data_IF_249865922141
#
_entry.id   IF_249865922141
#
_cell.length_a   1.000
_cell.length_b   1.000
_cell.length_c   1.000
_cell.angle_alpha   90.00
_cell.angle_beta   90.00
_cell.angle_gamma   90.00
#
_symmetry.space_group_name_H-M   'P 1'
#
loop_
_entity.id
_entity.type
_entity.pdbx_description
1 polymer ?
#
# COMPACT_ATOMS: atom_id res chain seq x y z
N UNK A 1 1.02 -21.67 62.69
CA UNK A 1 1.81 -22.78 63.29
C UNK A 1 1.34 -23.84 62.39
N UNK A 2 2.67 -24.73 61.68
CA UNK A 2 2.76 -25.62 60.62
C UNK A 2 1.66 -26.10 60.38
N UNK A 3 1.10 -25.96 59.10
CA UNK A 3 0.25 -27.27 58.57
C UNK A 3 0.97 -28.24 58.20
N UNK A 4 1.52 -28.99 58.62
CA UNK A 4 2.36 -30.65 58.42
C UNK A 4 1.49 -31.26 58.22
N UNK A 5 0.81 -31.75 56.89
CA UNK A 5 0.38 -32.69 56.77
C UNK A 5 1.41 -33.75 56.48
N UNK A 6 1.31 -34.89 56.96
CA UNK A 6 2.33 -36.12 57.02
C UNK A 6 2.59 -36.24 55.35
N UNK A 7 3.60 -36.95 55.06
CA UNK A 7 4.07 -36.97 54.03
C UNK A 7 3.49 -38.04 53.18
N UNK A 8 2.51 -39.01 53.79
CA UNK A 8 1.19 -39.42 53.24
C UNK A 8 0.22 -38.96 52.99
N UNK A 9 -0.01 -37.88 53.35
CA UNK A 9 -1.74 -37.05 53.25
C UNK A 9 -1.45 -36.30 52.28
N UNK A 10 -0.08 -35.64 51.76
CA UNK A 10 0.54 -34.57 51.05
C UNK A 10 0.23 -35.77 49.40
N UNK A 11 0.85 -36.88 49.30
CA UNK A 11 0.61 -38.17 48.47
C UNK A 11 -0.65 -38.14 48.08
N UNK A 12 -1.83 -38.20 48.95
CA UNK A 12 -3.16 -38.95 48.92
C UNK A 12 -4.06 -37.30 48.39
N UNK A 13 -3.43 -36.02 48.57
CA UNK A 13 -4.12 -34.97 48.15
C UNK A 13 -3.36 -34.64 47.05
N UNK A 14 -2.45 -34.65 46.41
CA UNK A 14 -2.21 -34.95 45.28
C UNK A 14 -3.03 -36.27 44.54
N UNK A 15 -3.02 -37.48 44.83
CA UNK A 15 -3.58 -38.40 44.04
C UNK A 15 -5.38 -38.05 43.49
N UNK A 16 -5.84 -37.25 44.58
CA UNK A 16 -7.21 -37.10 44.89
C UNK A 16 -7.34 -35.67 43.92
N UNK A 17 -6.55 -35.11 43.76
CA UNK A 17 -6.40 -33.60 42.62
C UNK A 17 -6.07 -33.94 41.46
N UNK A 18 -5.25 -34.93 40.95
CA UNK A 18 -5.26 -35.80 39.57
C UNK A 18 -6.61 -36.09 39.31
N UNK A 19 -7.13 -37.18 39.91
CA UNK A 19 -8.22 -37.55 40.31
C UNK A 19 -9.34 -37.12 39.79
N UNK A 20 -9.07 -36.19 40.17
CA UNK A 20 -10.34 -35.26 40.29
C UNK A 20 -10.68 -34.20 38.98
N UNK A 21 -9.54 -34.02 38.81
CA UNK A 21 -9.50 -32.47 37.19
C UNK A 21 -8.24 -32.91 36.34
N UNK A 22 -7.38 -33.94 36.23
CA UNK A 22 -6.82 -34.42 35.33
C UNK A 22 -7.40 -34.67 34.45
N UNK A 23 -8.36 -34.87 33.68
CA UNK A 23 -8.77 -34.58 32.67
C UNK A 23 -9.44 -33.44 32.06
N UNK A 24 -9.61 -32.28 32.80
CA UNK A 24 -9.65 -30.55 32.88
C UNK A 24 -8.36 -30.34 32.71
N UNK A 25 -7.31 -30.78 33.32
CA UNK A 25 -5.84 -30.37 32.93
C UNK A 25 -5.66 -30.81 31.48
N UNK A 26 -5.91 -32.34 31.02
CA UNK A 26 -5.17 -32.58 30.08
C UNK A 26 -6.43 -31.68 28.54
N UNK A 27 -7.52 -31.43 29.23
CA UNK A 27 -7.97 -30.75 28.38
C UNK A 27 -7.69 -29.26 28.05
N UNK A 28 -7.40 -28.55 28.73
CA UNK A 28 -6.94 -27.33 28.91
C UNK A 28 -5.54 -27.49 27.92
N UNK A 29 -4.58 -28.00 28.50
CA UNK A 29 -3.09 -28.20 27.50
C UNK A 29 -3.14 -28.30 25.99
N UNK A 30 -4.44 -29.49 25.91
CA UNK A 30 -4.75 -29.71 24.47
C UNK A 30 -5.50 -28.38 23.70
N UNK A 31 -6.23 -27.62 24.26
CA UNK A 31 -6.47 -26.34 23.71
C UNK A 31 -5.79 -25.64 23.68
N UNK A 32 -4.87 -24.99 24.64
CA UNK A 32 -3.39 -23.76 24.75
C UNK A 32 -2.84 -24.32 23.26
N UNK A 33 -2.27 -26.26 23.51
CA UNK A 33 -1.50 -26.41 22.31
C UNK A 33 -2.46 -26.20 20.67
N UNK A 34 -3.36 -26.94 20.51
CA UNK A 34 -4.05 -26.20 19.67
C UNK A 34 -4.47 -24.78 18.56
N UNK A 35 -4.66 -24.34 19.91
CA UNK A 35 -4.47 -22.94 19.74
C UNK A 35 -3.29 -22.66 19.06
N UNK A 36 -2.12 -22.81 19.93
CA UNK A 36 -0.82 -22.20 19.02
C UNK A 36 -0.17 -22.62 18.20
N UNK A 37 -0.44 -23.99 17.99
CA UNK A 37 -0.35 -24.51 16.51
C UNK A 37 -1.33 -24.31 15.26
N UNK A 38 -2.40 -24.09 15.68
CA UNK A 38 -3.07 -23.64 14.32
C UNK A 38 -2.70 -22.05 14.41
N UNK A 39 -2.39 -21.50 15.19
CA UNK A 39 -1.84 -19.86 14.96
C UNK A 39 -0.69 -19.84 14.02
N UNK A 40 0.28 -21.02 14.65
CA UNK A 40 1.71 -21.21 13.77
C UNK A 40 1.64 -21.42 12.71
N UNK A 41 0.73 -22.77 12.49
CA UNK A 41 0.15 -22.90 11.16
C UNK A 41 0.06 -21.88 9.86
N UNK A 42 -1.31 -21.19 10.53
CA UNK A 42 -1.70 -20.01 9.77
C UNK A 42 -1.06 -19.05 9.72
N UNK A 43 -0.05 -18.66 10.68
CA UNK A 43 1.23 -17.64 10.47
C UNK A 43 2.16 -18.12 9.68
N UNK A 44 2.92 -19.31 9.72
CA UNK A 44 3.78 -19.41 8.44
C UNK A 44 3.18 -20.29 6.97
N UNK A 45 1.85 -20.59 7.00
CA UNK A 45 1.46 -20.28 5.90
C UNK A 45 1.41 -18.92 4.97
N UNK A 46 1.11 -17.78 6.13
CA UNK A 46 1.18 -16.79 5.65
C UNK A 46 2.80 -16.27 5.16
N UNK A 47 3.27 -16.27 5.92
CA UNK A 47 5.23 -16.25 5.57
C UNK A 47 5.92 -16.87 4.19
N UNK A 48 5.39 -18.12 4.32
CA UNK A 48 5.19 -18.55 3.23
C UNK A 48 4.91 -17.88 1.72
N UNK A 49 4.09 -17.48 1.62
CA UNK A 49 3.12 -16.49 0.52
C UNK A 49 4.15 -15.46 0.36
N UNK A 50 4.67 -14.67 1.36
CA UNK A 50 5.06 -13.35 1.03
C UNK A 50 6.26 -13.59 0.26
N UNK A 51 7.30 -14.55 0.74
CA UNK A 51 8.47 -15.31 0.63
C UNK A 51 8.57 -15.94 -1.33
N UNK A 52 7.12 -16.64 -1.09
CA UNK A 52 7.13 -16.40 -2.88
C UNK A 52 6.40 -16.18 -3.63
N UNK A 53 5.73 -14.39 -2.98
CA UNK A 53 5.49 -13.50 -3.98
C UNK A 53 6.71 -13.03 -4.19
N UNK A 54 7.66 -12.25 -3.36
CA UNK A 54 8.89 -11.97 -3.78
C UNK A 54 9.71 -12.59 -4.36
N UNK A 55 10.13 -13.87 -4.53
CA UNK A 55 10.82 -14.38 -5.69
C UNK A 55 10.15 -14.11 -6.89
N UNK A 56 8.78 -14.55 -6.89
CA UNK A 56 8.00 -14.41 -7.78
C UNK A 56 8.13 -12.83 -9.08
N UNK A 57 8.31 -11.98 -8.06
CA UNK A 57 7.87 -10.42 -8.04
C UNK A 57 9.63 -10.52 -8.60
N UNK A 58 10.76 -10.72 -8.33
CA UNK A 58 12.13 -10.48 -8.80
C UNK A 58 12.33 -10.71 -10.31
N UNK A 59 11.26 -12.31 -10.54
CA UNK A 59 11.75 -12.59 -11.75
C UNK A 59 10.71 -11.71 -12.59
N UNK A 60 9.62 -11.01 -12.18
CA UNK A 60 8.88 -10.33 -12.61
C UNK A 60 9.29 -9.05 -12.91
N UNK A 61 9.72 -8.70 -12.36
CA UNK A 61 10.55 -7.16 -12.22
C UNK A 61 11.80 -7.62 -13.21
N UNK A 62 12.72 -7.87 -13.12
CA UNK A 62 13.88 -8.92 -14.20
C UNK A 62 13.29 -8.39 -15.36
N UNK A 63 11.82 -9.43 -16.02
CA UNK A 63 11.42 -9.37 -17.38
C UNK A 63 10.87 -8.32 -18.02
N UNK A 64 10.51 -7.47 -17.23
CA UNK A 64 9.97 -5.77 -17.03
C UNK A 64 10.80 -4.72 -17.15
N UNK A 65 13.10 -5.18 -17.28
CA UNK A 65 13.79 -4.18 -17.82
C UNK A 65 13.94 -4.29 -19.18
N UNK A 66 13.54 -5.37 -19.90
CA UNK A 66 13.33 -5.30 -21.53
C UNK A 66 11.84 -5.79 -21.96
N UNK A 67 10.94 -4.98 -21.83
CA UNK A 67 9.19 -5.47 -21.90
C UNK A 67 8.41 -6.27 -23.21
N UNK A 68 8.60 -7.12 -23.32
CA UNK A 68 7.78 -8.02 -24.62
C UNK A 68 6.86 -8.02 -24.19
N UNK A 69 5.38 -8.34 -24.81
CA UNK A 69 4.34 -8.52 -25.11
C UNK A 69 3.93 -9.79 -23.86
N UNK A 70 4.86 -11.05 -24.18
CA UNK A 70 4.35 -12.15 -23.09
C UNK A 70 4.90 -11.62 -22.03
N UNK A 71 6.15 -10.77 -21.74
CA UNK A 71 6.60 -10.34 -19.79
C UNK A 71 5.45 -9.35 -19.23
N UNK A 72 4.47 -8.50 -20.33
CA UNK A 72 3.58 -7.28 -19.64
C UNK A 72 2.72 -8.61 -19.33
N UNK A 73 2.00 -9.36 -20.57
CA UNK A 73 1.17 -10.11 -19.54
C UNK A 73 1.24 -11.24 -18.57
N UNK A 74 2.73 -11.52 -18.45
CA UNK A 74 2.91 -12.31 -17.44
C UNK A 74 3.07 -11.50 -15.96
N UNK A 75 3.14 -10.34 -15.97
CA UNK A 75 3.18 -9.50 -14.72
C UNK A 75 1.85 -8.76 -14.53
N UNK A 76 1.12 -9.09 -15.51
CA UNK A 76 -0.63 -8.38 -15.62
C UNK A 76 -1.50 -9.65 -14.83
N UNK A 77 -0.79 -11.30 -15.27
CA UNK A 77 -1.54 -12.40 -14.22
C UNK A 77 -0.95 -12.16 -12.84
N UNK A 78 0.30 -11.66 -12.68
CA UNK A 78 0.85 -11.86 -10.94
C UNK A 78 0.14 -10.71 -10.76
N UNK A 79 0.33 -9.41 -11.25
CA UNK A 79 -0.60 -8.05 -10.66
C UNK A 79 -2.14 -8.73 -9.81
N UNK A 80 -2.91 -9.72 -11.05
CA UNK A 80 -4.25 -10.29 -10.68
C UNK A 80 -4.34 -10.93 -9.40
N UNK A 81 -3.13 -12.18 -9.51
CA UNK A 81 -3.59 -13.03 -8.74
C UNK A 81 -2.79 -12.86 -7.38
N UNK A 82 -1.88 -11.73 -7.22
CA UNK A 82 -1.09 -11.25 -6.36
C UNK A 82 -1.52 -10.08 -5.50
N UNK A 83 -2.32 -10.41 -4.06
CA UNK A 83 -2.83 -9.09 -3.50
C UNK A 83 -2.04 -8.61 -2.32
N UNK A 84 -0.89 -8.33 -2.75
CA UNK A 84 -0.10 -8.15 -1.05
C UNK A 84 1.08 -6.83 -1.70
N UNK A 85 2.15 -6.35 -0.86
CA UNK A 85 2.97 -5.38 -1.48
C UNK A 85 3.77 -5.56 -2.85
N UNK A 86 3.89 -6.55 -3.00
CA UNK A 86 4.21 -7.28 -4.61
C UNK A 86 3.89 -7.25 -5.52
N UNK A 87 2.54 -7.63 -5.22
CA UNK A 87 1.50 -7.18 -6.45
C UNK A 87 0.98 -5.74 -6.69
N UNK A 88 1.52 -5.15 -5.69
CA UNK A 88 1.02 -3.26 -5.76
C UNK A 88 2.48 -2.93 -6.71
N UNK A 89 3.91 -3.43 -6.24
CA UNK A 89 4.96 -2.91 -7.00
C UNK A 89 5.00 -3.19 -8.73
N UNK A 90 4.42 -4.72 -8.79
CA UNK A 90 4.59 -5.05 -10.04
C UNK A 90 3.81 -4.36 -11.15
N UNK A 91 2.46 -3.91 -10.35
CA UNK A 91 1.45 -3.08 -11.00
C UNK A 91 2.18 -1.36 -11.44
N UNK A 92 2.96 -0.74 -10.28
CA UNK A 92 4.21 -0.09 -10.46
C UNK A 92 4.71 0.32 -11.22
N UNK A 93 5.60 -1.00 -11.78
CA UNK A 93 6.22 -1.51 -12.92
C UNK A 93 5.65 -1.09 -14.24
N UNK A 94 4.70 -2.29 -14.56
CA UNK A 94 3.77 -2.23 -15.39
C UNK A 94 2.94 -0.52 -15.85
N UNK A 95 2.99 0.03 -14.79
CA UNK A 95 2.18 1.27 -14.95
C UNK A 95 3.64 2.29 -15.57
N UNK A 96 5.08 2.26 -15.17
CA UNK A 96 6.19 2.98 -15.61
C UNK A 96 6.20 2.70 -16.98
N UNK A 97 6.54 1.15 -17.08
CA UNK A 97 6.33 0.64 -19.31
C UNK A 97 5.57 1.37 -19.28
N UNK A 98 4.11 1.04 -19.26
CA UNK A 98 2.83 2.07 -20.30
C UNK A 98 3.04 3.02 -20.57
N UNK A 99 3.42 3.91 -19.32
CA UNK A 99 4.18 5.53 -19.34
C UNK A 99 5.40 6.15 -20.00
N UNK A 100 6.12 5.22 -20.14
CA UNK A 100 7.38 5.78 -21.04
C UNK A 100 7.53 4.91 -22.53
N UNK A 101 6.26 4.24 -22.60
CA UNK A 101 5.81 4.14 -24.03
C UNK A 101 4.99 4.36 -24.53
N UNK A 102 4.75 5.50 -23.72
CA UNK A 102 3.38 7.05 -24.66
C UNK A 102 2.19 6.43 -24.37
N UNK A 103 1.24 4.75 -23.80
CA UNK A 103 0.75 4.45 -23.28
C UNK A 103 -0.05 4.85 -22.05
N UNK A 104 -0.33 5.75 -21.84
CA UNK A 104 -1.29 6.35 -20.85
C UNK A 104 -2.38 5.96 -20.42
N UNK A 105 -3.26 5.67 -20.89
CA UNK A 105 -4.35 4.86 -20.65
C UNK A 105 -4.14 3.78 -19.95
N UNK A 106 -3.22 2.87 -20.18
CA UNK A 106 -2.55 1.45 -19.27
C UNK A 106 -2.02 2.03 -18.63
N UNK A 107 -1.48 3.21 -18.10
CA UNK A 107 -0.65 3.65 -17.15
C UNK A 107 -1.31 4.05 -16.01
N UNK A 108 -2.82 4.51 -16.55
CA UNK A 108 -3.85 5.16 -15.64
C UNK A 108 -4.19 3.46 -15.17
N UNK A 109 -4.68 2.78 -15.58
CA UNK A 109 -5.18 1.51 -15.30
C UNK A 109 -4.38 1.04 -14.29
N UNK A 110 -3.01 0.54 -14.25
CA UNK A 110 -2.17 -0.04 -13.68
C UNK A 110 -1.98 0.96 -12.31
N UNK A 111 -1.70 2.20 -11.89
CA UNK A 111 -1.77 3.29 -10.77
C UNK A 111 -2.63 2.78 -10.41
N UNK A 112 -3.96 2.89 -10.87
CA UNK A 112 -5.29 3.06 -10.27
C UNK A 112 -5.62 1.40 -9.86
N UNK A 113 -4.92 0.37 -10.38
CA UNK A 113 -5.24 -1.22 -9.60
C UNK A 113 -4.12 -0.94 -8.53
N UNK A 114 -3.09 -0.86 -8.59
CA UNK A 114 -1.56 -0.56 -7.30
C UNK A 114 -2.05 0.43 -5.96
N UNK A 115 -2.89 1.47 -6.61
CA UNK A 115 -3.52 2.38 -5.43
C UNK A 115 -5.06 1.40 -4.61
N UNK A 116 -5.82 0.53 -5.49
CA UNK A 116 -6.62 -0.37 -5.01
C UNK A 116 -5.97 -1.14 -4.14
N UNK A 117 -5.10 -1.40 -3.91
CA UNK A 117 -4.69 -3.10 -3.14
C UNK A 117 -3.79 -2.23 -2.00
N UNK A 118 -2.93 -1.29 -2.06
CA UNK A 118 -2.03 -0.49 -1.31
C UNK A 118 -2.46 -0.83 -0.07
N UNK A 119 -1.49 -1.03 1.20
CA UNK A 119 -2.64 -1.04 2.47
C UNK A 119 -2.01 0.50 3.26
N UNK A 120 -0.45 0.46 2.80
CA UNK A 120 -0.06 1.63 3.84
C UNK A 120 -0.20 3.42 3.07
N UNK A 121 -1.01 4.12 4.22
CA UNK A 121 -1.32 5.14 3.31
C UNK A 121 -0.28 6.16 2.89
N UNK A 122 1.39 6.37 3.28
CA UNK A 122 2.14 7.28 2.41
C UNK A 122 2.29 6.54 1.42
N UNK A 123 2.39 4.95 1.06
CA UNK A 123 2.18 4.98 -0.41
C UNK A 123 1.21 4.98 -1.32
N UNK A 124 -0.44 4.81 -0.83
CA UNK A 124 -1.44 5.23 -1.32
C UNK A 124 -1.47 7.04 -1.63
N UNK A 125 -0.90 7.65 -1.17
CA UNK A 125 -0.56 9.23 -1.10
C UNK A 125 0.01 9.47 -2.42
N UNK A 126 1.75 8.24 -2.34
CA UNK A 126 2.13 8.49 -3.61
C UNK A 126 1.90 8.41 -4.96
N UNK A 127 1.03 7.14 -4.74
CA UNK A 127 0.27 6.13 -6.07
C UNK A 127 -0.27 7.30 -6.24
N UNK A 128 -1.38 8.05 -5.72
CA UNK A 128 -2.19 8.94 -6.25
C UNK A 128 -1.92 10.20 -6.69
N UNK A 129 -0.69 11.03 -6.37
CA UNK A 129 -0.11 12.19 -6.98
C UNK A 129 -0.16 11.69 -8.25
N UNK A 130 0.76 10.33 -8.50
CA UNK A 130 1.40 10.10 -9.82
C UNK A 130 0.12 9.53 -10.54
N UNK A 131 -1.26 8.65 -10.09
CA UNK A 131 -2.35 9.15 -10.75
C UNK A 131 -2.78 9.80 -11.60
N UNK A 132 -3.12 11.26 -10.51
CA UNK A 132 -3.59 12.36 -10.69
C UNK A 132 -3.02 12.76 -12.14
N UNK A 133 -1.72 13.14 -12.23
CA UNK A 133 -0.43 13.13 -13.39
C UNK A 133 -0.64 12.69 -14.31
N UNK A 134 -1.14 11.19 -14.26
CA UNK A 134 -1.44 10.63 -15.75
C UNK A 134 -3.03 10.86 -16.40
N UNK A 135 -4.08 11.15 -15.18
CA UNK A 135 -4.98 11.45 -15.43
C UNK A 135 -4.93 12.96 -15.75
N UNK A 136 -4.22 13.93 -15.91
CA UNK A 136 -4.21 15.19 -16.13
C UNK A 136 -3.47 15.19 -17.80
N UNK A 137 -2.61 14.12 -18.38
CA UNK A 137 -2.46 14.05 -19.18
C UNK A 137 -3.13 13.28 -20.33
N UNK A 138 -4.04 12.51 -19.71
CA UNK A 138 -5.30 11.99 -20.77
C UNK A 138 -6.13 12.73 -20.59
N UNK A 139 -6.17 14.71 -20.12
CA UNK A 139 -7.21 15.32 -19.77
C UNK A 139 -8.42 15.05 -19.12
N UNK A 140 -8.63 14.20 -18.12
CA UNK A 140 -9.46 13.74 -17.05
C UNK A 140 -9.08 14.00 -16.09
N UNK A 141 -9.38 15.99 -16.22
CA UNK A 141 -9.11 16.85 -15.25
C UNK A 141 -10.27 16.33 -13.90
N UNK A 142 -11.52 15.95 -14.03
CA UNK A 142 -12.61 15.67 -12.97
C UNK A 142 -11.90 14.65 -11.94
N UNK A 143 -11.31 13.57 -12.76
CA UNK A 143 -10.79 12.35 -12.04
C UNK A 143 -9.85 12.45 -11.49
N UNK A 144 -8.51 13.55 -12.45
CA UNK A 144 -7.42 13.99 -11.29
C UNK A 144 -7.46 14.55 -10.10
N UNK A 145 -8.87 15.42 -10.18
CA UNK A 145 -9.29 16.20 -8.78
C UNK A 145 -9.18 15.46 -7.92
N UNK A 146 -10.20 13.94 -8.38
CA UNK A 146 -10.71 13.17 -7.10
C UNK A 146 -9.52 11.98 -6.82
N UNK A 147 -8.25 11.94 -7.58
CA UNK A 147 -6.96 11.20 -7.44
C UNK A 147 -6.68 12.26 -6.05
N UNK A 148 -6.25 13.44 -6.55
CA UNK A 148 -5.64 14.14 -5.45
C UNK A 148 -6.29 14.08 -3.99
N UNK A 149 -7.84 14.56 -3.94
CA UNK A 149 -8.50 14.45 -2.74
C UNK A 149 -8.15 13.32 -2.09
N UNK A 150 -7.86 12.11 -2.47
CA UNK A 150 -7.67 11.07 -2.01
C UNK A 150 -6.00 11.20 -1.17
N UNK A 151 -4.83 11.73 -1.68
CA UNK A 151 -3.77 12.10 -0.73
C UNK A 151 -4.32 12.62 0.72
N UNK A 152 -3.94 11.68 1.49
CA UNK A 152 -3.79 12.83 3.24
C UNK A 152 -3.07 13.33 3.60
N UNK A 153 -1.70 12.64 3.30
CA UNK A 153 -0.78 13.20 3.96
C UNK A 153 -0.42 14.52 3.54
N UNK A 154 0.31 15.60 4.63
CA UNK A 154 0.12 17.09 4.79
C UNK A 154 1.66 17.22 3.96
N UNK A 155 2.33 16.59 4.28
CA UNK A 155 3.65 16.43 3.56
C UNK A 155 3.82 16.71 1.88
N UNK A 156 2.60 15.87 1.14
CA UNK A 156 2.32 15.71 -0.20
C UNK A 156 1.37 17.30 -0.64
N UNK A 157 1.22 18.53 0.34
CA UNK A 157 0.13 19.72 -0.10
C UNK A 157 0.85 20.66 -1.22
N UNK A 158 2.02 20.44 -0.84
CA UNK A 158 2.88 21.37 -2.21
C UNK A 158 2.38 21.00 -3.37
N UNK A 159 2.79 19.48 -3.42
CA UNK A 159 2.56 18.98 -4.84
C UNK A 159 1.42 18.46 -5.28
N UNK A 160 0.56 18.34 -4.12
CA UNK A 160 -0.95 18.22 -4.76
C UNK A 160 -1.39 19.53 -5.20
N UNK A 161 -1.29 20.64 -4.26
CA UNK A 161 -1.93 22.20 -5.04
C UNK A 161 -1.13 22.33 -6.14
N UNK A 162 0.37 21.93 -6.69
CA UNK A 162 0.99 21.88 -7.93
C UNK A 162 0.16 21.55 -9.29
N UNK A 163 -0.48 20.10 -8.76
CA UNK A 163 -0.87 19.36 -9.57
C UNK A 163 -2.67 19.82 -10.05
N UNK A 164 -3.01 20.25 -9.03
CA UNK A 164 -4.01 20.77 -8.99
C UNK A 164 -4.10 21.99 -10.05
N UNK A 165 -3.21 23.26 -9.74
CA UNK A 165 -3.08 24.78 -10.72
C UNK A 165 -3.35 23.78 -11.92
N UNK A 166 -1.88 22.46 -11.88
CA UNK A 166 -2.34 22.11 -13.40
C UNK A 166 -3.62 21.96 -14.07
N UNK A 167 -4.04 21.24 -13.28
CA UNK A 167 -5.77 20.80 -13.72
C UNK A 167 -6.65 21.90 -13.50
N UNK A 168 -6.67 22.68 -13.17
CA UNK A 168 -7.83 23.82 -13.09
C UNK A 168 -7.03 24.62 -14.05
N UNK A 169 -6.03 25.21 -14.79
CA UNK A 169 -5.62 25.81 -15.66
C UNK A 169 -6.04 25.20 -16.82
N UNK A 170 -5.92 23.80 -16.99
CA UNK A 170 -6.44 22.70 -17.96
C UNK A 170 -7.58 23.58 -18.32
N UNK A 171 -8.86 23.20 -16.99
CA UNK A 171 -10.12 23.40 -16.98
C UNK A 171 -10.38 24.82 -17.56
N UNK A 172 -9.03 25.63 -18.13
CA UNK A 172 -9.61 27.47 -18.09
C UNK A 172 -9.92 28.36 -17.05
N UNK A 173 -9.80 27.65 -15.85
CA UNK A 173 -10.28 28.42 -14.45
C UNK A 173 -8.93 28.85 -14.34
N UNK A 174 -8.41 29.96 -14.85
CA UNK A 174 -6.77 30.38 -14.33
C UNK A 174 -6.76 31.19 -12.86
N UNK A 175 -8.26 31.34 -12.32
CA UNK A 175 -8.26 32.32 -10.94
C UNK A 175 -7.95 30.75 -9.93
N UNK A 176 -8.86 29.64 -9.69
CA UNK A 176 -8.17 28.96 -9.17
C UNK A 176 -7.03 28.29 -9.31
N UNK A 177 -6.58 28.06 -10.56
CA UNK A 177 -5.00 27.77 -10.94
C UNK A 177 -3.97 28.90 -10.38
N UNK A 178 -4.28 29.74 -10.17
CA UNK A 178 -3.00 30.64 -9.07
C UNK A 178 -3.28 30.80 -7.77
N UNK A 179 -4.55 30.61 -7.19
CA UNK A 179 -4.90 30.29 -5.93
C UNK A 179 -4.21 29.13 -5.62
N UNK A 180 -4.25 27.96 -6.63
CA UNK A 180 -3.85 26.70 -6.03
C UNK A 180 -1.91 26.71 -6.15
N UNK A 181 -1.59 27.27 -7.03
CA UNK A 181 0.00 27.32 -7.51
C UNK A 181 0.68 27.89 -5.92
N UNK A 182 -0.10 29.51 -5.25
CA UNK A 182 0.39 29.94 -4.37
C UNK A 182 -0.12 29.19 -3.13
N UNK A 183 -0.41 28.27 -2.63
CA UNK A 183 -0.92 27.57 -2.09
C UNK A 183 -0.08 26.38 -2.04
N UNK A 184 0.54 25.95 -3.11
CA UNK A 184 1.73 25.34 -3.43
C UNK A 184 3.10 26.21 -2.58
N UNK A 185 3.16 26.78 -3.65
CA UNK A 185 4.49 28.08 -2.68
C UNK A 185 4.65 27.84 -1.21
N UNK A 186 3.16 27.94 -0.27
CA UNK A 186 3.22 28.18 0.92
C UNK A 186 3.88 27.34 1.56
N UNK A 187 3.81 26.01 1.34
CA UNK A 187 4.47 24.55 1.48
C UNK A 187 5.81 24.16 2.10
N UNK A 188 5.97 24.39 3.05
CA UNK A 188 7.00 23.89 3.84
C UNK A 188 8.19 23.28 2.58
N UNK A 189 7.45 22.33 2.06
CA UNK A 189 7.71 20.72 1.58
C UNK A 189 8.26 21.71 -0.03
N UNK A 190 7.89 22.96 -0.54
CA UNK A 190 7.64 23.20 -2.43
C UNK A 190 9.39 23.55 -2.57
N UNK A 191 10.08 23.39 -2.32
CA UNK A 191 11.37 23.43 -2.52
C UNK A 191 11.52 22.82 -3.66
N UNK A 192 11.51 21.83 -3.94
CA UNK A 192 11.56 20.89 -5.50
C UNK A 192 10.56 21.34 -6.47
N UNK A 193 9.55 22.00 -6.17
CA UNK A 193 9.13 22.63 -7.23
C UNK A 193 8.31 23.93 -7.26
N UNK A 194 9.22 24.78 -6.62
CA UNK A 194 9.25 26.12 -6.25
C UNK A 194 9.07 26.98 -7.65
N UNK A 195 10.55 26.98 -8.20
CA UNK A 195 10.87 27.86 -9.40
C UNK A 195 9.70 27.42 -10.30
N UNK A 196 9.55 26.01 -10.70
CA UNK A 196 8.42 25.44 -11.67
C UNK A 196 6.84 26.08 -11.75
N UNK A 197 6.41 26.20 -10.20
CA UNK A 197 5.39 26.42 -9.59
C UNK A 197 5.37 28.11 -9.92
N UNK A 198 6.88 29.06 -10.06
CA UNK A 198 6.05 30.57 -9.73
C UNK A 198 6.37 30.74 -11.24
N UNK A 199 6.82 29.75 -12.11
CA UNK A 199 7.36 29.91 -14.26
C UNK A 199 5.26 30.09 -14.08
N UNK A 200 4.60 29.17 -13.64
CA UNK A 200 3.06 28.94 -13.97
C UNK A 200 2.48 29.55 -13.95
N UNK A 201 2.47 30.34 -12.67
CA UNK A 201 1.99 31.66 -11.86
C UNK A 201 1.80 32.86 -12.77
N UNK A 202 3.24 32.89 -13.11
CA UNK A 202 3.55 33.99 -13.66
C UNK A 202 2.86 34.20 -14.97
N UNK A 203 3.15 32.89 -16.07
CA UNK A 203 2.50 33.02 -17.23
C UNK A 203 1.05 32.66 -17.19
N UNK A 204 0.18 32.38 -16.01
CA UNK A 204 -1.28 33.08 -15.67
C UNK A 204 -1.57 34.57 -15.87
N UNK A 205 -0.56 34.92 -15.35
CA UNK A 205 -0.61 36.70 -14.77
C UNK A 205 -0.74 37.23 -15.83
N UNK A 206 -0.03 37.30 -16.92
CA UNK A 206 -0.26 37.20 -18.49
C UNK A 206 -1.20 37.07 -19.59
#
# INVERSE_FOLDING_TARGET
MEIYGTENEQVDAIKQFFKSYGLTIILSIAVACGGLYGWKYWQSHKENRLQESATSFATVNEALTKPTPESIAAAEKFVTDTNDIYGVLASLELAQVAIESNDLVNGERHLTAAASKVQNDAFADMLNLRLARVQLALDKTDAALISLEKVKNTAWNGMKNYIRGDVLAKKGDNTGAAAAYRSALSDENAGAIRSLVELKLNNLSN
#
